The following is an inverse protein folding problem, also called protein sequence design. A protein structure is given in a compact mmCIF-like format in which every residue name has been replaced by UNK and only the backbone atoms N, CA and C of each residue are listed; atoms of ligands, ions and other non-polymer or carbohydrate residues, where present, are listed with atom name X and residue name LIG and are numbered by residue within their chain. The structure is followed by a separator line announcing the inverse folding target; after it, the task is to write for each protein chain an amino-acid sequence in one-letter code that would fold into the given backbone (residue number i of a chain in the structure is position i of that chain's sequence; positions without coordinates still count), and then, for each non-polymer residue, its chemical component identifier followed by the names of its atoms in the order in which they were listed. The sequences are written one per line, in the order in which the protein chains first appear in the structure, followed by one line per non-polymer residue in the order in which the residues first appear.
data_IF_284260591128
#
_entry.id   IF_284260591128
#
_cell.length_a   1.000
_cell.length_b   1.000
_cell.length_c   1.000
_cell.angle_alpha   90.00
_cell.angle_beta   90.00
_cell.angle_gamma   90.00
#
_symmetry.space_group_name_H-M   'P 1'
#
loop_
_entity.id
_entity.type
_entity.pdbx_description
1 polymer ?
#
# COMPACT_ATOMS: atom_id res chain seq x y z
N UNK A 1 -3.41 -14.83 6.33
CA UNK A 1 -2.24 -13.91 5.37
C UNK A 1 -1.92 -13.90 4.24
N UNK A 2 -2.23 -13.76 3.43
CA UNK A 2 -2.17 -13.79 1.82
C UNK A 2 -1.98 -12.94 0.88
N UNK A 3 -1.01 -12.83 -0.16
CA UNK A 3 -0.62 -11.71 -0.99
C UNK A 3 -1.12 -12.04 -2.41
N UNK A 4 -1.36 -10.56 -2.94
CA UNK A 4 -1.82 -10.38 -4.19
C UNK A 4 -1.79 -9.63 -4.72
N UNK A 5 -1.60 -9.83 -5.91
CA UNK A 5 -1.45 -8.86 -7.55
C UNK A 5 -2.03 -8.21 -7.88
N UNK A 6 -3.48 -7.78 -7.45
CA UNK A 6 -4.46 -6.84 -7.91
C UNK A 6 -5.37 -6.82 -7.34
N UNK A 7 -5.91 -5.36 -6.77
CA UNK A 7 -6.87 -4.56 -5.77
C UNK A 7 -8.32 -5.95 -6.08
N UNK A 8 -8.55 -6.61 -7.64
CA UNK A 8 -10.06 -7.19 -7.35
C UNK A 8 -9.70 -8.59 -6.55
N UNK A 9 -8.77 -9.45 -6.68
CA UNK A 9 -7.52 -10.29 -5.96
C UNK A 9 -8.24 -10.09 -4.41
N UNK A 10 -7.63 -8.85 -4.14
CA UNK A 10 -7.59 -8.28 -2.30
C UNK A 10 -9.18 -8.37 -2.17
N UNK A 11 -10.17 -7.59 -2.99
CA UNK A 11 -11.41 -7.21 -2.77
C UNK A 11 -12.06 -8.59 -2.81
N UNK A 12 -11.88 -9.91 -3.78
CA UNK A 12 -12.34 -11.27 -3.82
C UNK A 12 -12.49 -11.93 -2.60
N UNK A 13 -11.18 -11.90 -1.90
CA UNK A 13 -10.85 -12.69 -0.91
C UNK A 13 -11.16 -11.73 0.68
N UNK A 14 -11.35 -10.61 0.26
CA UNK A 14 -11.86 -9.30 1.43
C UNK A 14 -13.26 -10.43 1.75
N UNK A 15 -13.77 -10.46 0.62
CA UNK A 15 -15.37 -10.47 0.50
C UNK A 15 -15.68 -12.25 1.05
N UNK A 16 -14.28 -12.69 0.93
CA UNK A 16 -14.47 -14.50 1.37
C UNK A 16 -14.38 -14.40 2.72
N UNK A 17 -13.27 -13.28 3.67
CA UNK A 17 -13.19 -13.60 4.99
C UNK A 17 -11.75 -13.39 5.09
N UNK A 18 -11.22 -13.36 4.38
CA UNK A 18 -9.58 -13.21 4.28
C UNK A 18 -9.22 -11.64 5.00
N UNK A 19 -8.20 -11.34 5.74
CA UNK A 19 -8.38 -9.79 6.72
C UNK A 19 -6.68 -9.70 6.34
N UNK A 20 -5.64 -10.54 6.45
CA UNK A 20 -4.49 -10.45 6.77
C UNK A 20 -3.93 -10.59 4.70
N UNK A 21 -3.50 -9.34 4.90
CA UNK A 21 -3.70 -9.32 2.79
C UNK A 21 -2.90 -8.18 2.60
N UNK A 22 -1.66 -8.35 1.51
CA UNK A 22 -0.85 -8.01 1.07
C UNK A 22 -1.10 -7.26 -0.48
N UNK A 23 -0.75 -6.16 -0.84
CA UNK A 23 -0.93 -6.22 -2.02
C UNK A 23 0.20 -5.60 -2.46
N UNK A 24 0.99 -6.52 -3.26
CA UNK A 24 2.59 -6.54 -3.58
C UNK A 24 2.66 -5.97 -4.97
N UNK A 25 1.95 -4.96 -5.23
CA UNK A 25 2.36 -4.49 -6.93
C UNK A 25 2.73 -2.56 -6.13
N UNK A 26 4.05 -2.18 -6.49
CA UNK A 26 4.16 -1.15 -6.57
C UNK A 26 2.89 -0.16 -6.75
N UNK A 27 2.17 0.63 -5.98
CA UNK A 27 1.07 1.41 -5.57
C UNK A 27 0.95 2.64 -6.77
N UNK A 28 -0.07 3.01 -7.34
CA UNK A 28 -0.28 3.97 -8.49
C UNK A 28 -1.27 4.55 -7.88
N UNK A 29 -1.61 5.81 -8.55
CA UNK A 29 -2.68 7.30 -7.52
C UNK A 29 -4.06 6.77 -8.00
N UNK A 30 -3.89 5.78 -9.15
CA UNK A 30 -5.09 5.48 -9.70
C UNK A 30 -6.06 4.06 -8.40
N UNK A 31 -5.24 4.33 -7.98
CA UNK A 31 -5.41 2.92 -7.01
C UNK A 31 -5.89 3.54 -5.76
N UNK A 32 -5.90 4.58 -5.05
CA UNK A 32 -5.44 4.91 -3.94
C UNK A 32 -7.07 5.41 -3.27
N UNK A 33 -8.30 5.43 -4.56
CA UNK A 33 -9.21 5.12 -3.76
C UNK A 33 -9.68 4.04 -3.12
N UNK A 34 -9.52 3.00 -4.21
CA UNK A 34 -9.91 1.25 -4.08
C UNK A 34 -9.15 1.13 -2.85
N UNK A 35 -7.83 1.43 -2.58
CA UNK A 35 -6.92 1.07 -1.43
C UNK A 35 -7.43 1.54 -0.08
N UNK A 36 -8.05 2.77 0.10
CA UNK A 36 -8.85 3.20 1.19
C UNK A 36 -9.72 2.37 1.54
N UNK A 37 -10.54 1.99 0.59
CA UNK A 37 -12.04 1.55 0.81
C UNK A 37 -11.69 0.03 1.27
N UNK A 38 -10.57 -0.74 0.99
CA UNK A 38 -10.33 -1.87 1.27
C UNK A 38 -9.66 -1.98 2.76
N UNK A 39 -8.97 -0.85 3.04
CA UNK A 39 -8.09 0.01 4.58
C UNK A 39 -9.02 -0.12 5.40
N UNK A 40 -10.47 0.91 5.09
CA UNK A 40 -12.26 1.26 5.98
C UNK A 40 -12.00 -0.10 6.71
N UNK A 41 -12.09 -1.36 5.97
CA UNK A 41 -13.08 -2.91 5.65
C UNK A 41 -11.84 -3.84 6.57
N UNK A 42 -10.49 -3.60 6.27
CA UNK A 42 -9.89 -4.56 6.47
C UNK A 42 -8.88 -4.28 7.78
N UNK A 43 -8.57 -5.07 8.74
CA UNK A 43 -7.87 -4.81 10.08
C UNK A 43 -6.54 -4.76 9.70
N UNK A 44 -6.41 -5.96 8.62
CA UNK A 44 -4.59 -6.40 8.19
C UNK A 44 -4.64 -6.07 6.98
N UNK A 45 -4.92 -5.12 6.21
CA UNK A 45 -4.81 -4.41 4.77
C UNK A 45 -3.22 -3.91 5.03
N UNK A 46 -2.00 -4.28 4.07
CA UNK A 46 -1.39 -3.21 3.71
C UNK A 46 -1.04 -3.33 2.19
N UNK A 47 0.09 -2.29 1.71
CA UNK A 47 0.29 -1.84 0.56
C UNK A 47 1.34 -1.77 0.34
N UNK A 48 2.47 -1.64 -1.13
CA UNK A 48 3.76 -1.70 -1.20
C UNK A 48 3.87 -0.70 -2.22
N UNK A 49 5.28 0.07 -1.61
CA UNK A 49 6.01 0.94 -2.64
C UNK A 49 6.61 0.77 -3.05
N UNK A 50 7.79 1.63 -3.95
CA UNK A 50 8.97 1.47 -4.43
C UNK A 50 9.69 2.96 -5.06
N UNK A 51 8.88 3.68 -4.76
CA UNK A 51 9.96 5.07 -5.04
C UNK A 51 9.10 6.22 -4.07
N UNK A 52 9.87 7.01 -4.02
CA UNK A 52 9.77 8.58 -3.22
C UNK A 52 8.12 9.02 -3.93
N UNK A 53 8.02 8.85 -5.03
CA UNK A 53 6.89 9.70 -5.76
C UNK A 53 5.70 8.89 -5.27
N UNK A 54 5.80 7.98 -5.44
CA UNK A 54 4.55 7.01 -4.71
C UNK A 54 4.02 7.32 -3.08
N UNK A 55 5.38 7.48 -2.63
CA UNK A 55 5.33 7.88 -0.93
C UNK A 55 4.79 9.22 -0.92
N UNK A 56 5.02 10.59 -1.59
CA UNK A 56 4.65 11.57 -1.62
C UNK A 56 3.06 11.81 -1.35
N UNK A 57 2.80 10.67 -3.15
CA UNK A 57 1.50 10.86 -3.72
C UNK A 57 0.38 10.43 -2.46
N UNK A 58 0.52 9.50 -1.98
CA UNK A 58 0.16 8.60 -1.05
C UNK A 58 0.06 9.58 0.52
N UNK A 59 0.93 10.22 0.86
CA UNK A 59 0.84 11.18 2.17
C UNK A 59 -0.02 12.51 1.37
N UNK A 60 0.19 12.46 0.21
CA UNK A 60 -0.67 13.93 -0.67
C UNK A 60 -2.09 13.42 -0.12
N UNK A 61 -2.34 12.39 -0.37
CA UNK A 61 -4.33 11.72 -0.71
C UNK A 61 -4.57 11.65 0.83
N UNK A 62 -3.85 10.70 1.33
CA UNK A 62 -4.18 10.82 3.15
C UNK A 62 -4.38 11.61 3.78
N UNK A 63 -3.42 13.07 3.49
CA UNK A 63 -3.63 13.79 4.07
C UNK A 63 -5.11 14.72 4.06
N UNK A 64 -5.55 14.86 2.69
CA UNK A 64 -6.61 14.80 2.38
C UNK A 64 -8.00 14.57 2.24
N UNK A 65 -8.15 13.05 2.55
CA UNK A 65 -8.89 12.16 3.52
C UNK A 65 -8.71 11.87 4.78
N UNK A 66 -7.86 11.83 5.49
CA UNK A 66 -7.84 12.29 7.02
C UNK A 66 -7.60 13.09 7.74
N UNK A 67 -7.74 14.31 7.39
CA UNK A 67 -8.21 15.50 7.51
C UNK A 67 -9.63 15.41 7.77
N UNK A 68 -10.39 14.42 7.32
CA UNK A 68 -11.83 14.40 6.88
C UNK A 68 -12.09 13.58 7.80
N UNK A 69 -11.35 12.42 8.18
CA UNK A 69 -11.62 10.82 8.15
C UNK A 69 -11.07 10.59 9.68
N UNK A 70 -10.77 10.72 10.97
CA UNK A 70 -10.82 10.52 12.58
C UNK A 70 -10.01 9.10 12.44
N UNK A 71 -10.62 7.65 11.30
CA UNK A 71 -10.44 6.48 11.50
C UNK A 71 -8.66 6.65 10.67
N UNK A 72 -8.23 7.20 10.33
CA UNK A 72 -6.98 7.24 9.47
C UNK A 72 -5.71 7.49 10.81
N UNK A 73 -6.15 8.24 11.45
CA UNK A 73 -5.79 8.70 12.94
C UNK A 73 -5.18 7.60 13.62
N UNK A 74 -6.51 6.61 14.17
CA UNK A 74 -6.64 5.60 14.90
C UNK A 74 -5.84 4.19 14.30
N UNK A 75 -6.29 4.07 12.84
CA UNK A 75 -5.75 2.90 11.79
C UNK A 75 -5.05 3.52 11.03
N UNK A 76 -3.49 3.72 11.17
CA UNK A 76 -3.00 3.96 10.06
C UNK A 76 -3.06 2.83 9.09
N UNK A 77 -2.53 3.46 7.75
CA UNK A 77 -2.27 2.43 6.61
C UNK A 77 -0.96 1.92 6.83
N UNK A 78 -0.75 0.89 6.59
CA UNK A 78 0.49 0.02 6.84
C UNK A 78 1.03 -0.46 5.05
N UNK A 79 2.38 0.10 5.47
CA UNK A 79 2.78 0.30 3.91
C UNK A 79 4.42 -0.14 4.16
N UNK A 80 4.63 -1.22 3.12
CA UNK A 80 5.71 -1.45 2.72
C UNK A 80 6.92 -1.00 1.39
N UNK A 81 7.96 -1.13 1.48
CA UNK A 81 8.85 -0.66 0.89
C UNK A 81 9.46 -2.01 0.45
N UNK A 82 9.21 -2.40 -1.40
CA UNK A 82 9.42 -3.02 -2.51
C UNK A 82 11.57 -2.95 -2.26
N UNK A 83 12.03 -4.15 -2.01
CA UNK A 83 13.43 -3.87 -2.46
C UNK A 83 14.00 -4.97 -3.54
N UNK A 84 14.97 -4.32 -4.40
CA UNK A 84 15.29 -5.18 -5.46
C UNK A 84 16.66 -5.94 -4.70
N UNK A 85 16.78 -7.35 -4.50
CA UNK A 85 17.78 -8.53 -4.34
C UNK A 85 18.31 -8.69 -5.40
N UNK A 86 18.28 -8.43 -6.59
CA UNK A 86 19.13 -8.44 -7.96
C UNK A 86 18.55 -9.15 -9.06
N UNK A 87 16.88 -9.26 -8.77
CA UNK A 87 16.37 -9.36 -9.89
C UNK A 87 15.80 -8.27 -10.90
N UNK A 88 15.76 -7.08 -10.80
CA UNK A 88 15.84 -6.02 -11.46
C UNK A 88 14.48 -5.66 -12.16
N UNK A 89 13.13 -6.23 -11.44
CA UNK A 89 12.21 -5.87 -12.00
C UNK A 89 11.54 -4.75 -11.21
N UNK A 90 11.37 -4.97 -9.74
CA UNK A 90 11.04 -3.43 -9.61
C UNK A 90 11.43 -3.78 -8.01
N UNK A 91 11.08 -2.42 -6.99
CA UNK A 91 12.05 -2.17 -5.73
C UNK A 91 12.61 -1.58 -6.00
N UNK A 92 13.21 -0.75 -4.75
CA UNK A 92 14.35 0.01 -4.37
C UNK A 92 15.71 -0.46 -4.32
N UNK A 93 16.73 0.26 -4.86
CA UNK A 93 17.88 0.04 -5.24
C UNK A 93 18.88 -0.25 -3.56
N UNK A 94 19.25 -1.43 -2.62
CA UNK A 94 19.05 -1.30 -1.35
C UNK A 94 20.58 -0.43 -0.76
N UNK A 95 21.07 -0.21 -2.35
CA UNK A 95 22.39 0.93 -1.76
C UNK A 95 22.66 1.73 -2.35
N UNK A 96 21.41 2.90 -3.05
CA UNK A 96 21.27 3.68 -3.65
C UNK A 96 21.09 4.76 -2.10
N UNK A 97 21.41 5.95 -2.63
CA UNK A 97 21.80 7.01 -1.11
C UNK A 97 19.65 7.53 -1.47
N UNK A 98 18.81 7.28 -2.14
CA UNK A 98 18.03 7.56 -1.82
C UNK A 98 16.98 6.13 -1.61
N UNK A 99 17.50 5.57 -0.66
CA UNK A 99 17.17 4.32 -0.05
C UNK A 99 17.33 4.30 0.90
N UNK A 100 18.02 5.10 2.06
CA UNK A 100 18.15 6.04 3.25
C UNK A 100 17.65 7.13 3.88
N UNK A 101 16.71 7.96 2.95
CA UNK A 101 16.35 8.75 3.10
C UNK A 101 14.74 8.44 3.17
#
# INVERSE_FOLDING_TARGET
RVVVSTLAEARFLADGGFDDILYAVPLTADKLDEVLALHRRLTKFHVMIDHPDQAAALMGFLSKEGAMDGDLLAHPLSVFVGVDCGYHRDGVDPFSDESVE
#
